data_IF_824791118463
#
_entry.id   IF_824791118463
#
_cell.length_a   1.000
_cell.length_b   1.000
_cell.length_c   1.000
_cell.angle_alpha   90.00
_cell.angle_beta   90.00
_cell.angle_gamma   90.00
#
_symmetry.space_group_name_H-M   'P 1'
#
loop_
_entity.id
_entity.type
_entity.pdbx_description
1 polymer ?
#
# COMPACT_ATOMS: atom_id res chain seq x y z
N UNK A 1 79.05 -23.58 -1.97
CA UNK A 1 78.64 -25.55 -2.50
C UNK A 1 77.14 -25.16 -1.91
N UNK A 2 76.16 -25.69 -2.87
CA UNK A 2 75.12 -25.30 -2.91
C UNK A 2 73.92 -25.98 -1.89
N UNK A 3 72.75 -24.71 -1.80
CA UNK A 3 71.34 -25.34 -1.92
C UNK A 3 70.10 -24.83 -2.07
N UNK A 4 69.63 -25.31 -3.13
CA UNK A 4 68.65 -24.78 -4.14
C UNK A 4 67.24 -24.92 -3.35
N UNK A 5 66.18 -23.74 -3.37
CA UNK A 5 65.04 -23.89 -2.65
C UNK A 5 63.88 -24.24 -3.88
N UNK A 6 63.37 -25.29 -2.54
CA UNK A 6 62.23 -26.34 -3.06
C UNK A 6 60.94 -25.44 -4.10
N UNK A 7 60.39 -26.06 -5.02
CA UNK A 7 59.02 -25.59 -4.65
C UNK A 7 57.92 -25.80 -4.69
N UNK A 8 57.14 -24.79 -4.01
CA UNK A 8 56.01 -25.10 -2.96
C UNK A 8 54.76 -24.96 -4.10
N UNK A 9 53.60 -25.99 -4.49
CA UNK A 9 52.90 -26.20 -5.09
C UNK A 9 51.93 -25.61 -4.48
N UNK A 10 51.09 -24.10 -5.27
CA UNK A 10 50.28 -23.40 -4.59
C UNK A 10 48.87 -24.16 -5.27
N UNK A 11 48.20 -24.84 -4.25
CA UNK A 11 46.95 -25.55 -4.26
C UNK A 11 46.36 -24.49 -4.62
N UNK A 12 45.53 -23.90 -5.72
CA UNK A 12 44.78 -22.84 -5.65
C UNK A 12 43.06 -23.95 -5.71
N UNK A 13 42.23 -23.30 -4.62
CA UNK A 13 40.93 -23.81 -4.56
C UNK A 13 39.90 -23.10 -5.02
N UNK A 14 39.51 -23.38 -6.40
CA UNK A 14 39.27 -22.51 -6.96
C UNK A 14 37.93 -22.88 -7.05
N UNK A 15 37.25 -21.80 -5.87
CA UNK A 15 35.75 -21.85 -4.95
C UNK A 15 35.16 -21.26 -5.99
N UNK A 16 34.37 -21.79 -7.28
CA UNK A 16 33.41 -21.13 -7.96
C UNK A 16 32.14 -21.32 -7.22
N UNK A 17 31.57 -19.99 -6.80
CA UNK A 17 30.75 -19.69 -6.30
C UNK A 17 29.45 -18.31 -7.28
N UNK A 18 28.43 -18.64 -7.75
CA UNK A 18 27.56 -18.65 -8.15
C UNK A 18 27.23 -16.92 -8.18
N UNK A 19 27.40 -16.27 -9.33
CA UNK A 19 26.79 -14.99 -9.95
C UNK A 19 25.36 -15.59 -10.38
N UNK A 20 24.46 -15.58 -8.96
CA UNK A 20 22.79 -16.23 -9.19
C UNK A 20 22.26 -15.44 -7.90
N UNK A 21 22.73 -14.12 -7.14
CA UNK A 21 21.93 -13.43 -6.17
C UNK A 21 21.49 -12.23 -7.03
N UNK A 22 20.92 -12.15 -8.04
CA UNK A 22 20.38 -10.49 -8.79
C UNK A 22 19.01 -10.62 -9.08
N UNK A 23 18.06 -12.07 -9.20
CA UNK A 23 16.97 -12.23 -9.39
C UNK A 23 15.87 -12.57 -8.23
N UNK A 24 15.98 -12.02 -7.03
CA UNK A 24 15.51 -12.37 -5.10
C UNK A 24 15.40 -11.08 -4.31
N UNK A 25 14.11 -10.12 -5.27
CA UNK A 25 13.17 -8.97 -4.67
C UNK A 25 13.09 -8.14 -5.32
N UNK A 26 11.82 -8.80 -6.74
CA UNK A 26 11.25 -7.51 -7.04
C UNK A 26 9.60 -7.67 -6.34
N UNK A 27 9.93 -8.14 -5.05
CA UNK A 27 8.93 -8.40 -4.23
C UNK A 27 8.01 -6.69 -4.27
N UNK A 28 7.48 -6.06 -4.94
CA UNK A 28 6.79 -4.95 -4.65
C UNK A 28 6.90 -4.00 -3.68
N UNK A 29 8.26 -3.69 -3.71
CA UNK A 29 8.40 -2.86 -2.23
C UNK A 29 7.93 -1.44 -2.72
N UNK A 30 6.99 -1.57 -1.42
CA UNK A 30 6.38 -0.02 -1.49
C UNK A 30 7.46 0.64 -0.88
N UNK A 31 7.67 2.03 -1.70
CA UNK A 31 8.17 2.99 -1.00
C UNK A 31 7.82 4.06 -1.16
N UNK A 32 7.57 5.23 -0.36
CA UNK A 32 7.40 6.69 -0.03
C UNK A 32 8.25 7.07 -0.33
N UNK A 33 8.31 8.06 -1.92
CA UNK A 33 9.08 8.58 -2.24
C UNK A 33 8.62 10.09 -2.73
N UNK A 34 7.05 9.94 -2.82
CA UNK A 34 6.05 11.57 -3.12
C UNK A 34 4.77 11.29 -2.71
N UNK A 35 3.92 12.37 -3.12
CA UNK A 35 2.23 12.12 -2.45
C UNK A 35 1.56 11.24 -3.36
N UNK A 36 2.30 10.76 -4.66
CA UNK A 36 1.55 9.75 -5.34
C UNK A 36 1.73 8.51 -5.36
N UNK A 37 3.01 8.10 -4.25
CA UNK A 37 3.15 6.71 -3.57
C UNK A 37 2.46 6.88 -2.08
N UNK A 38 1.80 7.97 -1.16
CA UNK A 38 1.28 7.75 -0.08
C UNK A 38 0.34 7.08 -0.20
N UNK A 39 -0.62 6.77 -1.09
CA UNK A 39 -1.71 6.33 -1.41
C UNK A 39 -1.57 4.63 -1.17
N UNK A 40 -0.69 3.87 -1.65
CA UNK A 40 -0.23 2.58 -2.05
C UNK A 40 0.52 2.80 -0.37
N UNK A 41 1.45 3.29 0.02
CA UNK A 41 2.21 3.23 0.77
C UNK A 41 1.65 3.04 2.49
N UNK A 42 0.96 4.45 2.87
CA UNK A 42 -0.01 4.28 4.32
C UNK A 42 -0.32 3.36 4.18
N UNK A 43 -1.43 2.65 3.35
CA UNK A 43 -2.22 1.28 3.51
C UNK A 43 -1.19 0.13 3.51
N UNK A 44 -0.17 -0.18 2.99
CA UNK A 44 1.02 -0.99 3.62
C UNK A 44 1.55 -0.67 5.00
N UNK A 45 1.48 -0.02 5.83
CA UNK A 45 1.95 0.53 6.80
C UNK A 45 1.11 -0.19 7.73
N UNK A 46 -0.40 0.44 7.17
CA UNK A 46 -1.43 -0.14 8.61
C UNK A 46 -1.60 -1.40 8.45
N UNK A 47 -1.67 -2.16 7.21
CA UNK A 47 -1.76 -3.51 7.20
C UNK A 47 -1.17 -4.27 8.40
N UNK A 48 0.15 -3.54 8.44
CA UNK A 48 1.21 -4.27 9.47
C UNK A 48 0.61 -4.50 10.94
N UNK A 49 0.31 -2.87 11.31
CA UNK A 49 -0.12 -2.43 12.43
C UNK A 49 -1.66 -2.94 12.93
N UNK A 50 -2.29 -3.50 11.68
CA UNK A 50 -3.21 -3.99 11.68
C UNK A 50 -3.26 -5.70 12.13
N UNK A 51 -2.30 -6.07 11.86
CA UNK A 51 -1.88 -7.72 11.98
C UNK A 51 -1.05 -7.60 13.41
N UNK A 52 -1.04 -6.32 14.24
CA UNK A 52 -0.46 -6.32 15.78
C UNK A 52 -1.61 -6.28 16.94
N UNK A 53 -2.75 -5.44 15.91
CA UNK A 53 -3.64 -4.80 16.53
C UNK A 53 -3.48 -3.20 17.05
N UNK A 54 -2.08 -2.83 16.59
CA UNK A 54 -1.24 -1.08 16.95
C UNK A 54 -2.20 -0.16 16.18
N UNK A 55 -2.59 -0.47 15.60
CA UNK A 55 -3.25 1.17 14.60
C UNK A 55 -2.90 2.19 14.99
N UNK A 56 -4.11 2.13 16.19
CA UNK A 56 -4.84 3.35 16.91
C UNK A 56 -3.52 3.96 17.97
N UNK A 57 -2.28 3.82 17.93
CA UNK A 57 -0.58 3.93 18.09
C UNK A 57 0.21 4.68 17.14
N UNK A 58 -0.76 4.65 16.03
CA UNK A 58 0.35 4.81 14.25
C UNK A 58 -0.61 5.90 14.26
N UNK A 59 -1.93 5.99 14.00
CA UNK A 59 -2.66 6.79 13.42
C UNK A 59 -2.09 7.95 13.36
N UNK A 60 -1.64 9.00 11.44
CA UNK A 60 -1.47 9.97 11.67
C UNK A 60 -2.56 10.95 11.45
N UNK A 61 -3.69 10.83 11.35
CA UNK A 61 -5.09 11.45 11.31
C UNK A 61 -5.76 11.91 12.51
N UNK A 62 -4.64 10.98 13.87
CA UNK A 62 -4.94 11.96 15.20
C UNK A 62 -4.19 13.03 15.53
N UNK A 63 -4.59 13.99 15.57
CA UNK A 63 -3.78 15.29 15.74
C UNK A 63 -3.06 15.09 17.33
N UNK A 64 -3.68 14.63 18.06
CA UNK A 64 -2.62 14.55 19.72
C UNK A 64 -1.89 12.61 19.56
N UNK A 65 -1.09 13.32 20.25
CA UNK A 65 0.02 11.63 20.40
C UNK A 65 -0.88 10.16 20.94
N UNK A 66 -0.78 9.20 20.61
CA UNK A 66 -1.51 8.48 21.44
C UNK A 66 -0.85 8.56 22.86
N UNK A 67 -1.53 7.82 24.03
CA UNK A 67 -0.79 7.24 24.93
C UNK A 67 -0.11 5.91 24.69
N UNK A 68 1.40 6.18 25.34
CA UNK A 68 2.10 4.73 25.16
C UNK A 68 1.49 3.41 25.57
N UNK A 69 1.33 2.28 25.26
CA UNK A 69 1.41 1.43 25.93
C UNK A 69 1.30 0.77 26.90
N UNK A 70 0.25 0.90 27.63
CA UNK A 70 0.11 0.40 29.25
C UNK A 70 0.76 -1.00 29.72
N UNK A 71 1.77 -1.50 30.50
CA UNK A 71 2.30 -3.06 31.24
C UNK A 71 1.08 -2.71 31.59
N UNK A 72 0.71 -4.38 31.60
CA UNK A 72 0.09 -5.33 32.52
C UNK A 72 0.20 -5.05 34.06
N UNK A 73 -1.09 -4.55 35.34
CA UNK A 73 -0.67 -4.35 36.08
C UNK A 73 -0.28 -5.47 36.99
N UNK A 74 0.65 -5.34 37.73
CA UNK A 74 1.67 -6.44 38.82
C UNK A 74 1.12 -7.22 39.59
N UNK A 75 0.93 -8.44 39.27
CA UNK A 75 0.30 -9.55 40.15
C UNK A 75 -0.08 -8.85 41.51
N UNK A 76 -0.57 -9.25 42.17
CA UNK A 76 -0.53 -9.17 44.23
C UNK A 76 0.38 -10.19 44.55
N UNK A 77 1.03 -9.60 45.23
CA UNK A 77 1.96 -10.30 46.36
C UNK A 77 1.52 -11.37 46.86
N UNK A 78 2.05 -12.39 47.59
CA UNK A 78 1.43 -13.65 48.41
C UNK A 78 1.08 -12.96 49.67
N UNK A 79 2.02 -12.29 50.29
CA UNK A 79 1.73 -11.37 51.70
C UNK A 79 -0.08 -10.24 51.49
N UNK A 80 -0.23 -9.65 50.20
CA UNK A 80 -1.43 -8.80 49.70
C UNK A 80 -2.79 -10.17 49.69
N UNK A 81 -2.22 -10.69 48.86
CA UNK A 81 -3.12 -12.17 48.44
C UNK A 81 -3.81 -12.77 49.62
N UNK A 82 -2.51 -12.78 50.92
CA UNK A 82 -3.31 -13.64 52.06
C UNK A 82 -3.92 -12.35 53.00
N UNK A 83 -3.43 -11.73 52.81
CA UNK A 83 -4.25 -10.33 53.07
C UNK A 83 -5.65 -10.45 52.77
N UNK A 84 -5.79 -9.88 51.63
CA UNK A 84 -7.37 -10.01 50.98
C UNK A 84 -8.45 -10.53 50.80
N UNK A 85 -7.42 -12.00 50.47
CA UNK A 85 -8.35 -13.36 50.53
C UNK A 85 -8.19 -14.46 51.21
N UNK A 86 -7.44 -13.82 52.55
CA UNK A 86 -7.62 -14.61 53.76
C UNK A 86 -6.95 -16.53 53.52
N UNK A 87 -7.84 -17.43 53.42
CA UNK A 87 -8.14 -18.71 53.24
C UNK A 87 -8.15 -19.39 51.89
N UNK A 88 -8.86 -18.47 50.85
CA UNK A 88 -8.92 -18.62 49.43
C UNK A 88 -7.43 -18.31 48.62
N UNK A 89 -6.49 -17.43 49.52
CA UNK A 89 -5.43 -16.87 49.04
C UNK A 89 -4.53 -17.03 47.47
N UNK A 90 -4.69 -18.59 47.87
CA UNK A 90 -3.97 -19.33 46.99
C UNK A 90 -4.44 -19.49 45.35
N UNK A 91 -5.81 -19.92 45.82
CA UNK A 91 -6.88 -19.58 44.32
C UNK A 91 -6.64 -18.54 44.14
N UNK A 92 -6.72 -17.43 44.74
CA UNK A 92 -7.10 -16.28 44.02
C UNK A 92 -6.02 -15.67 43.40
N UNK A 93 -4.76 -15.82 43.88
CA UNK A 93 -3.62 -15.27 43.33
C UNK A 93 -3.41 -16.25 41.99
N UNK A 94 -3.98 -17.66 41.94
CA UNK A 94 -3.61 -18.54 40.87
C UNK A 94 -4.15 -18.36 39.44
N UNK A 95 -5.79 -17.38 39.78
CA UNK A 95 -6.57 -16.83 39.03
C UNK A 95 -6.24 -15.69 38.71
N UNK A 96 -5.44 -14.69 39.33
CA UNK A 96 -5.09 -13.41 38.87
C UNK A 96 -4.07 -13.41 38.58
N UNK A 97 -2.75 -14.21 38.63
CA UNK A 97 -1.46 -15.07 37.55
C UNK A 97 -2.06 -15.04 36.44
N UNK A 98 -2.90 -16.05 36.14
CA UNK A 98 -3.34 -16.59 34.71
C UNK A 98 -4.20 -15.49 33.63
N UNK A 99 -4.85 -14.48 34.38
CA UNK A 99 -5.35 -13.13 33.58
C UNK A 99 -3.93 -12.02 33.60
N UNK A 100 -3.47 -12.10 34.48
CA UNK A 100 -1.81 -11.36 33.86
C UNK A 100 -0.95 -12.05 32.82
N UNK A 101 -1.21 -13.28 32.92
CA UNK A 101 -0.58 -14.09 31.74
C UNK A 101 -1.16 -13.62 30.14
N UNK A 102 -2.19 -13.75 30.28
CA UNK A 102 -2.99 -13.39 29.28
C UNK A 102 -2.78 -11.67 29.04
N UNK A 103 -2.86 -11.58 29.59
CA UNK A 103 -3.11 -9.60 29.49
C UNK A 103 -1.46 -9.33 29.07
N UNK A 104 -0.45 -9.76 29.73
CA UNK A 104 0.64 -9.67 29.16
C UNK A 104 1.11 -10.36 28.11
N UNK A 105 0.68 -11.25 27.61
CA UNK A 105 1.03 -12.05 26.14
C UNK A 105 0.41 -11.06 24.95
N UNK A 106 -0.77 -10.61 25.22
CA UNK A 106 -1.14 -9.20 24.47
C UNK A 106 0.00 -8.28 24.58
N UNK A 107 0.19 -7.55 25.73
CA UNK A 107 1.01 -6.73 25.96
C UNK A 107 2.19 -6.56 25.02
N UNK A 108 2.92 -7.83 25.38
CA UNK A 108 4.10 -8.03 24.80
C UNK A 108 3.78 -7.98 23.28
N UNK A 109 3.08 -8.97 22.66
CA UNK A 109 2.36 -8.72 21.13
C UNK A 109 2.44 -7.20 20.50
N UNK A 110 1.60 -6.72 21.06
CA UNK A 110 1.38 -5.43 21.05
C UNK A 110 2.62 -4.64 21.29
N UNK A 111 3.39 -4.41 22.32
CA UNK A 111 4.72 -3.83 21.88
C UNK A 111 5.77 -4.46 20.94
N UNK A 112 5.29 -5.40 20.50
CA UNK A 112 6.22 -6.18 19.01
C UNK A 112 6.01 -5.78 18.04
N UNK A 113 4.75 -5.71 17.87
CA UNK A 113 4.04 -4.92 16.71
C UNK A 113 3.98 -3.28 16.29
N UNK A 114 4.69 -2.86 17.88
CA UNK A 114 5.02 -0.91 17.70
C UNK A 114 6.26 -0.76 17.12
N UNK A 115 6.88 -1.95 17.28
CA UNK A 115 8.57 -2.01 16.77
C UNK A 115 8.80 -2.45 15.55
N UNK A 116 7.63 -3.27 14.96
CA UNK A 116 7.84 -4.05 13.58
C UNK A 116 7.07 -2.56 12.53
N UNK A 117 6.45 -1.78 13.24
CA UNK A 117 5.74 -0.49 12.24
C UNK A 117 6.55 0.51 12.19
N UNK A 118 7.47 0.95 13.22
CA UNK A 118 8.67 1.56 13.26
C UNK A 118 9.74 1.14 12.12
N UNK A 119 10.16 -0.01 11.84
CA UNK A 119 11.14 -0.67 11.11
C UNK A 119 10.31 -0.84 9.96
N UNK A 120 9.26 -0.76 9.78
CA UNK A 120 8.48 -1.00 8.30
C UNK A 120 8.58 0.41 7.86
N UNK A 121 8.08 1.74 8.37
CA UNK A 121 8.62 3.11 8.24
C UNK A 121 9.72 3.54 7.68
N UNK A 122 10.70 2.96 8.99
CA UNK A 122 12.01 3.48 8.44
C UNK A 122 12.82 1.92 6.97
N UNK A 123 12.48 1.54 6.81
CA UNK A 123 12.80 0.97 5.86
C UNK A 123 12.44 0.76 3.99
N UNK A 124 10.80 1.36 4.14
CA UNK A 124 9.86 1.59 3.14
C UNK A 124 9.78 3.48 3.01
N UNK A 125 10.85 4.29 3.76
CA UNK A 125 10.73 5.72 3.61
C UNK A 125 12.02 5.98 2.62
N UNK A 126 11.85 6.74 1.62
CA UNK A 126 12.65 6.62 0.07
C UNK A 126 14.20 7.24 1.23
N UNK A 127 15.36 7.47 1.18
CA UNK A 127 16.59 7.45 1.27
C UNK A 127 17.00 8.83 1.69
N UNK A 128 16.34 9.88 0.72
CA UNK A 128 16.19 11.39 1.03
C UNK A 128 15.71 12.08 2.10
N UNK A 129 14.43 10.82 2.70
CA UNK A 129 13.66 11.89 3.40
C UNK A 129 14.02 10.82 4.53
N UNK A 130 15.01 10.00 4.94
CA UNK A 130 15.62 9.50 6.18
C UNK A 130 15.86 10.68 7.51
N UNK A 131 16.79 11.62 6.70
CA UNK A 131 17.36 12.38 7.50
C UNK A 131 16.12 12.99 8.61
N UNK A 132 15.01 13.32 7.86
CA UNK A 132 14.05 14.31 8.14
C UNK A 132 13.30 13.03 9.41
N UNK A 133 13.18 12.21 9.33
CA UNK A 133 12.37 10.78 10.68
C UNK A 133 13.68 10.32 11.50
N UNK A 134 14.96 10.88 11.59
CA UNK A 134 16.15 10.19 12.22
C UNK A 134 15.30 10.03 13.66
N UNK A 135 15.00 11.49 13.97
CA UNK A 135 14.73 12.00 15.54
C UNK A 135 13.51 11.49 15.84
N UNK A 136 12.76 10.96 15.82
CA UNK A 136 11.19 10.70 16.16
C UNK A 136 11.22 8.85 16.46
N UNK A 137 10.76 8.59 17.48
CA UNK A 137 10.97 7.39 18.43
C UNK A 137 9.50 6.62 18.31
N UNK A 138 8.65 7.17 17.99
CA UNK A 138 7.29 6.24 17.68
C UNK A 138 7.16 6.39 16.46
N UNK A 139 6.01 5.18 16.08
CA UNK A 139 5.49 4.72 14.83
C UNK A 139 4.27 6.46 14.65
N UNK A 140 3.75 6.81 15.99
CA UNK A 140 2.70 7.83 15.46
C UNK A 140 3.33 9.35 14.81
N UNK A 141 4.71 9.88 15.83
CA UNK A 141 5.19 10.92 15.24
C UNK A 141 5.95 10.69 13.90
N UNK A 142 7.13 9.15 13.44
CA UNK A 142 7.34 9.16 12.38
C UNK A 142 5.93 9.20 11.20
N UNK A 143 4.69 8.31 11.63
CA UNK A 143 3.90 8.92 10.28
C UNK A 143 3.33 10.32 10.43
N UNK A 144 2.97 11.26 11.58
CA UNK A 144 2.22 12.04 11.39
C UNK A 144 3.30 13.04 10.68
N UNK A 145 4.60 12.99 11.12
CA UNK A 145 5.60 13.90 9.86
C UNK A 145 5.51 13.46 8.86
N UNK A 146 5.45 12.35 8.82
CA UNK A 146 5.66 12.04 6.71
C UNK A 146 4.07 12.43 6.05
N UNK A 147 2.68 12.08 7.21
CA UNK A 147 1.59 13.13 6.34
C UNK A 147 1.51 14.37 5.94
N UNK A 148 2.19 15.00 7.33
CA UNK A 148 2.34 16.66 6.84
C UNK A 148 3.10 17.05 5.74
N UNK A 149 3.69 16.11 5.06
CA UNK A 149 4.68 16.65 4.10
C UNK A 149 4.37 15.55 2.89
N UNK A 150 3.21 14.23 2.81
CA UNK A 150 3.40 13.68 1.35
C UNK A 150 1.63 12.91 1.48
N UNK A 151 1.14 13.41 2.31
CA UNK A 151 -0.07 13.17 2.21
C UNK A 151 -1.15 14.24 1.35
N UNK A 152 -1.83 14.17 0.33
CA UNK A 152 -2.33 14.65 -0.93
C UNK A 152 -2.98 15.85 0.12
N UNK A 153 -3.66 15.99 1.33
CA UNK A 153 -4.07 17.06 1.84
C UNK A 153 -3.09 18.21 2.22
N UNK A 154 -1.93 17.67 2.20
CA UNK A 154 -0.78 18.77 2.81
C UNK A 154 0.08 19.17 1.43
N UNK A 155 -0.44 18.78 0.56
CA UNK A 155 -0.03 19.75 -0.98
C UNK A 155 -1.25 20.38 -1.77
N UNK A 156 -0.99 21.86 -0.99
CA UNK A 156 -1.74 22.70 -2.16
C UNK A 156 -1.79 22.32 -4.02
N UNK A 157 -0.82 21.78 -4.15
CA UNK A 157 -0.79 21.78 -6.18
C UNK A 157 -1.18 20.52 -5.69
N UNK A 158 -1.81 19.23 -5.23
CA UNK A 158 -2.36 18.00 -5.91
C UNK A 158 -3.21 18.26 -6.42
N UNK A 159 -4.60 19.03 -6.12
CA UNK A 159 -5.78 19.23 -6.99
C UNK A 159 -5.16 19.41 -9.08
N UNK A 160 -4.39 20.84 -8.63
CA UNK A 160 -3.89 20.93 -10.01
C UNK A 160 -3.30 19.92 -10.67
N UNK A 161 -2.64 19.03 -10.13
CA UNK A 161 -1.82 18.41 -10.48
C UNK A 161 -2.76 17.04 -10.91
N UNK A 162 -3.82 17.06 -10.47
CA UNK A 162 -4.89 15.97 -10.44
C UNK A 162 -5.95 16.43 -12.26
N UNK A 163 -5.90 17.52 -11.87
CA UNK A 163 -6.47 18.03 -13.27
C UNK A 163 -6.06 18.19 -14.65
N UNK A 164 -4.84 18.59 -14.50
CA UNK A 164 -3.68 17.69 -15.51
C UNK A 164 -3.43 16.98 -15.69
N UNK A 165 -3.53 15.92 -15.02
CA UNK A 165 -3.75 14.46 -15.85
C UNK A 165 -4.72 14.24 -16.16
N UNK A 166 -6.16 14.97 -15.15
CA UNK A 166 -7.25 14.24 -16.15
C UNK A 166 -7.46 14.55 -17.28
N UNK A 167 -7.24 16.02 -17.31
CA UNK A 167 -7.10 16.21 -19.18
C UNK A 167 -6.47 15.52 -20.09
N UNK A 168 -5.42 15.31 -19.29
CA UNK A 168 -4.47 14.06 -20.61
C UNK A 168 -5.20 13.06 -21.37
N UNK A 169 -6.08 12.89 -20.03
CA UNK A 169 -6.96 11.58 -20.53
C UNK A 169 -8.05 11.73 -20.96
N UNK A 170 -8.58 12.78 -21.05
CA UNK A 170 -9.96 13.33 -21.47
C UNK A 170 -9.49 14.10 -23.03
N UNK A 171 -8.51 14.14 -23.09
CA UNK A 171 -7.87 14.65 -25.10
C UNK A 171 -8.10 13.20 -25.94
N UNK A 172 -8.30 11.78 -25.61
CA UNK A 172 -8.20 10.57 -26.28
C UNK A 172 -7.13 9.84 -26.27
N UNK A 173 -6.57 8.70 -26.80
CA UNK A 173 -6.42 6.91 -26.83
C UNK A 173 -4.81 7.72 -28.11
N UNK A 174 -3.83 7.91 -27.86
CA UNK A 174 -2.97 8.17 -28.99
C UNK A 174 -2.67 6.17 -29.37
N UNK A 175 -2.93 5.90 -30.31
CA UNK A 175 -2.40 5.14 -31.30
C UNK A 175 -1.92 3.86 -31.09
N UNK A 176 -0.79 4.25 -30.11
CA UNK A 176 0.19 3.39 -29.57
C UNK A 176 0.01 3.40 -27.96
N UNK A 177 -1.30 3.53 -27.27
CA UNK A 177 -1.26 3.43 -26.06
C UNK A 177 -2.14 2.12 -25.83
N UNK A 178 -1.68 1.32 -25.17
CA UNK A 178 -2.06 0.19 -24.02
C UNK A 178 -3.70 -0.06 -23.68
N UNK A 179 -4.68 0.15 -24.69
CA UNK A 179 -6.13 0.17 -24.03
C UNK A 179 -6.38 -0.30 -22.77
N UNK A 180 -6.19 -1.44 -22.53
CA UNK A 180 -5.94 -1.84 -20.38
C UNK A 180 -5.28 -0.85 -19.53
N UNK A 181 -4.46 -0.49 -20.07
CA UNK A 181 -3.79 0.29 -19.42
C UNK A 181 -3.57 1.79 -19.28
N UNK A 182 -4.88 2.27 -19.99
CA UNK A 182 -5.82 3.43 -20.55
C UNK A 182 -7.23 3.50 -19.28
N UNK A 183 -7.32 1.85 -19.55
CA UNK A 183 -8.73 1.88 -18.36
C UNK A 183 -8.51 1.95 -17.44
N UNK A 184 -7.60 1.64 -16.69
CA UNK A 184 -7.09 1.30 -15.79
C UNK A 184 -6.91 2.37 -14.68
N UNK A 185 -5.88 3.59 -15.95
CA UNK A 185 -5.92 5.20 -15.57
C UNK A 185 -6.69 5.59 -15.43
N UNK A 186 -7.90 5.55 -16.26
CA UNK A 186 -9.29 6.03 -15.98
C UNK A 186 -10.13 5.77 -14.98
N UNK A 187 -9.76 4.62 -14.22
CA UNK A 187 -10.78 3.88 -12.91
C UNK A 187 -9.54 4.40 -11.35
N UNK A 188 -8.87 4.53 -12.06
CA UNK A 188 -7.31 5.16 -11.01
C UNK A 188 -7.48 6.17 -10.65
N UNK A 189 -8.02 6.98 -11.74
CA UNK A 189 -8.20 8.63 -11.59
C UNK A 189 -9.42 9.14 -10.89
N UNK A 190 -10.25 8.54 -11.25
CA UNK A 190 -11.67 8.74 -11.12
C UNK A 190 -11.60 8.72 -9.68
N UNK A 191 -11.38 7.65 -8.94
CA UNK A 191 -10.86 7.11 -7.38
C UNK A 191 -10.20 8.03 -6.91
N UNK A 192 -8.88 8.40 -7.37
CA UNK A 192 -8.32 9.31 -6.32
C UNK A 192 -8.93 11.17 -6.83
N UNK A 193 -9.81 11.46 -7.73
CA UNK A 193 -10.30 12.61 -8.09
C UNK A 193 -12.05 12.81 -7.08
N UNK A 194 -12.36 11.93 -6.88
CA UNK A 194 -13.35 11.14 -5.67
C UNK A 194 -12.80 11.82 -4.56
N UNK A 195 -11.60 10.93 -4.19
CA UNK A 195 -11.19 11.48 -2.66
C UNK A 195 -11.21 12.59 -2.34
N UNK A 196 -10.37 13.27 -3.23
CA UNK A 196 -10.10 14.30 -3.10
C UNK A 196 -11.39 15.40 -3.37
N UNK A 197 -12.36 15.23 -3.74
CA UNK A 197 -13.76 15.93 -3.48
C UNK A 197 -13.48 16.86 -5.04
N UNK A 198 -13.16 16.06 -5.78
CA UNK A 198 -13.20 16.74 -7.51
C UNK A 198 -13.96 16.60 -8.27
N UNK A 199 -14.96 17.52 -8.58
CA UNK A 199 -16.15 17.51 -9.49
C UNK A 199 -15.88 16.80 -10.61
N UNK A 200 -14.84 16.59 -11.39
CA UNK A 200 -14.38 15.91 -12.19
C UNK A 200 -14.74 14.77 -12.05
N UNK A 201 -14.56 13.90 -11.41
CA UNK A 201 -14.96 12.46 -10.42
C UNK A 201 -16.70 11.93 -11.08
N UNK A 202 -17.83 13.25 -10.69
CA UNK A 202 -18.72 13.10 -10.65
C UNK A 202 -19.48 13.00 -12.28
N UNK A 203 -18.95 13.46 -13.27
CA UNK A 203 -18.69 13.52 -14.32
C UNK A 203 -18.21 12.60 -15.25
N UNK A 204 -17.17 11.44 -14.46
CA UNK A 204 -16.35 10.61 -15.22
C UNK A 204 -16.72 9.86 -16.43
N UNK A 205 -17.78 9.51 -16.28
CA UNK A 205 -18.65 9.04 -17.43
C UNK A 205 -18.78 9.57 -18.54
N UNK A 206 -19.34 10.97 -18.38
CA UNK A 206 -19.51 11.66 -19.77
C UNK A 206 -18.23 12.11 -20.17
N UNK A 207 -16.89 12.21 -19.56
CA UNK A 207 -15.72 12.50 -19.83
C UNK A 207 -15.20 11.62 -20.81
N UNK A 208 -15.40 10.08 -20.19
CA UNK A 208 -14.81 8.91 -20.94
C UNK A 208 -15.42 9.22 -21.98
N UNK A 209 -16.73 9.13 -22.60
CA UNK A 209 -17.72 8.91 -23.58
C UNK A 209 -16.88 9.87 -24.11
N UNK A 210 -16.99 11.33 -24.36
CA UNK A 210 -16.02 12.37 -25.26
C UNK A 210 -15.09 11.87 -25.34
N UNK A 211 -13.96 11.58 -24.53
CA UNK A 211 -12.47 10.79 -25.03
C UNK A 211 -12.42 10.01 -26.18
N UNK A 212 -13.51 9.14 -26.02
CA UNK A 212 -13.46 8.08 -26.66
C UNK A 212 -14.82 8.16 -28.32
N UNK A 213 -14.98 9.24 -28.22
CA UNK A 213 -16.21 9.54 -29.43
C UNK A 213 -15.77 9.59 -30.88
N UNK A 214 -14.65 9.82 -31.05
CA UNK A 214 -13.56 9.88 -32.34
C UNK A 214 -13.38 8.07 -32.83
N UNK A 215 -12.96 7.28 -31.74
CA UNK A 215 -12.23 6.24 -31.78
C UNK A 215 -13.27 5.12 -32.52
N UNK A 216 -14.68 5.43 -31.07
CA UNK A 216 -15.39 4.27 -31.17
C UNK A 216 -16.94 5.21 -31.46
N UNK A 217 -17.13 5.65 -32.30
CA UNK A 217 -18.40 6.55 -32.43
C UNK A 217 -19.38 5.75 -32.56
N UNK A 218 -19.96 4.24 -32.64
CA UNK A 218 -20.80 3.28 -32.49
C UNK A 218 -21.58 3.42 -30.72
N UNK A 219 -20.20 3.22 -30.47
CA UNK A 219 -20.18 2.86 -28.57
C UNK A 219 -20.73 3.91 -28.35
N UNK A 220 -19.92 5.60 -28.59
CA UNK A 220 -20.49 6.67 -27.52
C UNK A 220 -21.51 7.08 -27.93
N UNK A 221 -22.76 6.52 -29.32
CA UNK A 221 -23.63 7.20 -29.31
C UNK A 221 -24.87 6.20 -29.00
N UNK A 222 -24.34 4.60 -28.59
CA UNK A 222 -25.35 3.97 -27.73
C UNK A 222 -25.40 4.34 -26.52
N UNK A 223 -23.69 4.39 -25.69
CA UNK A 223 -23.50 4.83 -24.53
C UNK A 223 -24.56 6.32 -23.81
N UNK A 224 -24.45 7.12 -24.35
CA UNK A 224 -24.54 8.61 -24.23
C UNK A 224 -26.29 8.33 -23.95
N UNK A 225 -26.91 7.88 -25.05
CA UNK A 225 -28.50 7.98 -24.66
C UNK A 225 -28.59 6.97 -23.31
N UNK A 226 -27.83 5.80 -22.62
CA UNK A 226 -28.34 4.86 -22.34
C UNK A 226 -27.92 5.43 -20.84
N UNK A 227 -27.04 6.65 -20.33
CA UNK A 227 -26.59 7.76 -19.63
C UNK A 227 -27.72 8.34 -18.99
N UNK A 228 -28.29 8.69 -20.11
CA UNK A 228 -29.60 9.59 -19.69
C UNK A 228 -31.25 8.75 -19.11
N UNK A 229 -30.99 7.49 -19.90
CA UNK A 229 -32.58 6.56 -19.23
C UNK A 229 -31.85 5.69 -18.00
N UNK A 230 -30.91 5.76 -17.78
CA UNK A 230 -30.39 4.93 -16.51
C UNK A 230 -29.12 5.47 -15.83
N UNK A 231 -29.11 6.18 -14.61
CA UNK A 231 -28.76 6.97 -13.82
C UNK A 231 -27.69 5.83 -12.91
N UNK A 232 -27.86 5.13 -12.87
CA UNK A 232 -27.62 3.83 -11.89
C UNK A 232 -26.42 2.78 -12.18
N UNK A 233 -25.63 3.27 -13.73
CA UNK A 233 -24.37 2.95 -14.15
C UNK A 233 -23.06 3.34 -13.29
N UNK A 234 -22.70 2.38 -12.65
CA UNK A 234 -21.52 2.52 -12.04
C UNK A 234 -20.13 2.88 -13.22
N UNK A 235 -19.40 3.78 -13.21
CA UNK A 235 -18.14 4.03 -14.13
C UNK A 235 -16.94 2.83 -14.14
N UNK A 236 -16.79 2.13 -13.20
CA UNK A 236 -16.40 0.82 -13.69
C UNK A 236 -17.25 -0.52 -14.33
N UNK A 237 -18.25 -1.00 -14.59
CA UNK A 237 -18.97 -0.95 -15.13
C UNK A 237 -18.95 -0.35 -16.81
N UNK A 238 -19.46 0.65 -17.15
CA UNK A 238 -19.13 1.48 -18.50
C UNK A 238 -17.71 0.90 -19.12
N UNK A 239 -16.87 1.41 -18.25
CA UNK A 239 -15.06 0.63 -19.06
C UNK A 239 -15.22 -0.55 -19.27
N UNK A 240 -15.80 -1.68 -18.04
CA UNK A 240 -15.61 -3.00 -18.52
C UNK A 240 -16.41 -3.62 -20.21
N UNK A 241 -17.63 -2.39 -19.93
CA UNK A 241 -18.42 -2.41 -21.07
C UNK A 241 -17.72 -2.36 -22.90
N UNK A 242 -17.13 -1.14 -22.08
CA UNK A 242 -16.04 -0.42 -22.99
C UNK A 242 -14.67 -1.65 -23.72
N UNK A 243 -13.93 -2.14 -22.53
CA UNK A 243 -13.10 -2.76 -23.17
C UNK A 243 -13.57 -4.33 -24.24
N UNK A 244 -14.98 -4.86 -23.42
CA UNK A 244 -15.19 -5.94 -24.13
C UNK A 244 -15.86 -5.57 -25.59
N UNK A 245 -16.19 -4.10 -25.93
CA UNK A 245 -16.30 -3.62 -27.27
C UNK A 245 -15.24 -3.93 -27.95
N UNK A 246 -13.84 -3.16 -27.32
CA UNK A 246 -12.41 -2.49 -28.11
C UNK A 246 -12.00 -4.16 -28.48
N UNK A 247 -12.30 -5.09 -27.83
CA UNK A 247 -11.71 -6.78 -27.62
C UNK A 247 -12.46 -7.06 -28.60
N UNK A 248 -13.82 -7.06 -29.39
CA UNK A 248 -14.52 -7.42 -30.12
C UNK A 248 -14.23 -6.75 -31.51
N UNK A 249 -13.55 -5.53 -31.91
CA UNK A 249 -13.69 -4.43 -32.72
C UNK A 249 -12.34 -4.45 -33.57
N UNK A 250 -11.21 -4.73 -32.38
CA UNK A 250 -10.32 -4.43 -32.27
C UNK A 250 -9.11 -5.83 -32.53
N UNK A 251 -9.75 -6.47 -31.64
CA UNK A 251 -8.85 -7.82 -31.49
C UNK A 251 -9.47 -9.10 -32.26
N UNK A 252 -8.96 -9.29 -33.32
CA UNK A 252 -8.85 -10.16 -34.71
C UNK A 252 -9.31 -11.62 -34.18
N UNK A 253 -10.17 -11.95 -34.88
CA UNK A 253 -10.15 -13.48 -34.93
C UNK A 253 -8.80 -13.82 -35.72
N UNK A 254 -8.83 -14.62 -34.43
CA UNK A 254 -7.68 -15.99 -34.97
C UNK A 254 -8.68 -17.54 -35.01
N UNK A 255 -9.32 -17.46 -36.80
CA UNK A 255 -9.93 -18.76 -36.71
C UNK A 255 -10.92 -18.61 -38.15
N UNK A 256 -10.15 -17.78 -38.93
CA UNK A 256 -10.65 -18.31 -40.58
C UNK A 256 -9.81 -17.99 -41.80
N UNK A 257 -8.88 -19.03 -41.47
CA UNK A 257 -8.01 -19.20 -43.17
C UNK A 257 -7.56 -20.83 -42.97
N UNK A 258 -8.16 -21.38 -43.26
CA UNK A 258 -7.95 -23.08 -43.44
C UNK A 258 -9.04 -23.59 -43.66
N UNK A 259 -9.46 -23.34 -45.28
CA UNK A 259 -10.18 -24.07 -46.48
C UNK A 259 -10.13 -23.49 -47.51
N UNK A 260 -9.12 -23.72 -48.79
CA UNK A 260 -8.89 -23.32 -49.83
C UNK A 260 -7.91 -23.54 -50.31
N UNK A 261 -8.06 -24.54 -50.90
CA UNK A 261 -7.10 -25.17 -52.16
C UNK A 261 -6.57 -26.67 -51.78
#
# INVERSE_FOLDING_TARGET
MPKQPLKSKNRRSNNNNNNDDDDMDDYLYVVLKDTTSWDSWLPYIKSIATQYDVWELCDPSQKVAPPPLAPPTKVISIEKAKEQYKDDWYQAKMLLHEEWIAENAIYTRKKNGVGMVVRAIRGTVHPTYQPLIIEYETPWELLYNLHKRFAPESDPTYPARLRRQWRSLDRGVDQSTDIDKWLINWETMQTRCKRAKLPEADNASHHFLDAISALSPEFYGTWVLKLQDRSDIEFTELLGRYRAHWRITHGKSTGQRENSE
#
